data_IF_697409566207
#
_entry.id   IF_697409566207
#
_cell.length_a   1.000
_cell.length_b   1.000
_cell.length_c   1.000
_cell.angle_alpha   90.00
_cell.angle_beta   90.00
_cell.angle_gamma   90.00
#
_symmetry.space_group_name_H-M   'P 1'
#
loop_
_entity.id
_entity.type
_entity.pdbx_description
1 polymer ?
#
# COMPACT_ATOMS: atom_id res chain seq x y z
N UNK A 1 17.13 56.65 -21.68
CA UNK A 1 18.97 56.82 -21.19
C UNK A 1 19.41 56.51 -21.97
N UNK A 2 19.94 56.38 -23.35
CA UNK A 2 20.48 56.19 -24.37
C UNK A 2 20.93 57.68 -24.83
N UNK A 3 20.05 59.01 -24.70
CA UNK A 3 20.53 60.58 -25.05
C UNK A 3 21.29 61.11 -24.11
N UNK A 4 21.68 60.85 -22.81
CA UNK A 4 22.52 61.26 -21.67
C UNK A 4 23.75 60.90 -22.32
N UNK A 5 24.01 59.76 -21.82
CA UNK A 5 25.46 58.99 -21.86
C UNK A 5 25.69 59.12 -23.69
N UNK A 6 24.97 59.74 -24.43
CA UNK A 6 25.25 60.04 -25.94
C UNK A 6 25.92 61.35 -25.96
N UNK A 7 25.22 62.31 -25.36
CA UNK A 7 25.51 63.79 -24.96
C UNK A 7 26.82 63.77 -24.17
N UNK A 8 27.01 62.89 -22.97
CA UNK A 8 28.81 62.80 -22.41
C UNK A 8 29.79 62.38 -23.37
N UNK A 9 29.59 61.15 -24.05
CA UNK A 9 30.37 60.92 -25.01
C UNK A 9 30.96 61.56 -25.95
N UNK A 10 30.06 62.44 -26.69
CA UNK A 10 30.79 63.38 -27.54
C UNK A 10 30.94 64.31 -26.55
N UNK A 11 30.92 65.11 -25.72
CA UNK A 11 32.18 66.25 -25.21
C UNK A 11 33.24 65.97 -24.34
N UNK A 12 33.55 64.23 -24.31
CA UNK A 12 34.79 63.71 -23.90
C UNK A 12 35.47 63.47 -25.22
N UNK A 13 35.06 63.02 -26.05
CA UNK A 13 35.89 63.21 -27.24
C UNK A 13 36.35 64.55 -27.84
N UNK A 14 35.35 65.38 -27.78
CA UNK A 14 36.02 66.94 -27.99
C UNK A 14 36.82 67.80 -27.80
N UNK A 15 37.22 67.57 -26.22
CA UNK A 15 38.13 67.60 -25.29
C UNK A 15 39.43 66.91 -25.37
N UNK A 16 40.08 65.88 -25.69
CA UNK A 16 41.04 65.75 -26.20
C UNK A 16 40.92 64.47 -24.85
N UNK A 17 39.93 64.06 -24.45
CA UNK A 17 40.55 63.02 -23.22
C UNK A 17 40.34 61.48 -23.42
N UNK A 18 40.92 60.84 -24.76
CA UNK A 18 40.62 59.56 -24.99
C UNK A 18 40.93 58.47 -23.96
N UNK A 19 41.64 58.90 -22.77
CA UNK A 19 41.65 58.08 -21.72
C UNK A 19 40.66 57.64 -20.66
N UNK A 20 39.73 59.03 -20.51
CA UNK A 20 38.11 58.82 -19.65
C UNK A 20 37.10 58.58 -21.10
N UNK A 21 37.55 58.76 -21.92
CA UNK A 21 36.11 58.27 -23.16
C UNK A 21 36.51 56.44 -22.79
N UNK A 22 37.34 56.28 -22.86
CA UNK A 22 37.75 54.91 -23.09
C UNK A 22 37.45 53.96 -21.29
N UNK A 23 37.61 54.57 -20.15
CA UNK A 23 36.75 54.38 -18.95
C UNK A 23 35.51 54.58 -19.31
N UNK A 24 34.96 55.10 -19.88
CA UNK A 24 33.42 55.23 -19.81
C UNK A 24 32.75 54.28 -20.81
N UNK A 25 33.65 54.18 -21.76
CA UNK A 25 32.96 53.12 -22.68
C UNK A 25 33.29 51.47 -21.87
N UNK A 26 34.04 51.12 -21.53
CA UNK A 26 34.38 50.20 -20.44
C UNK A 26 33.07 50.02 -19.61
N UNK A 27 32.39 51.11 -18.94
CA UNK A 27 31.68 51.02 -17.92
C UNK A 27 30.26 50.55 -18.47
N UNK A 28 30.10 51.46 -19.56
CA UNK A 28 28.59 51.11 -20.30
C UNK A 28 28.45 49.45 -20.77
N UNK A 29 29.58 49.19 -21.01
CA UNK A 29 29.48 47.50 -21.65
C UNK A 29 29.37 47.10 -20.56
N UNK A 30 30.39 47.32 -19.19
CA UNK A 30 29.72 46.31 -18.14
C UNK A 30 28.75 46.03 -17.45
N UNK A 31 27.80 47.34 -17.84
CA UNK A 31 26.38 47.19 -17.15
C UNK A 31 25.87 46.88 -18.20
N UNK A 32 25.86 47.08 -19.73
CA UNK A 32 25.16 46.46 -20.49
C UNK A 32 24.95 44.57 -20.59
N UNK A 33 26.01 44.36 -19.83
CA UNK A 33 26.48 42.92 -19.62
C UNK A 33 25.80 42.50 -18.76
N UNK A 34 26.17 43.41 -17.17
CA UNK A 34 25.45 43.25 -16.05
C UNK A 34 23.68 42.96 -16.55
N UNK A 35 23.28 43.71 -17.03
CA UNK A 35 21.57 43.69 -17.81
C UNK A 35 21.37 42.56 -18.40
N UNK A 36 22.65 41.57 -19.65
CA UNK A 36 22.00 40.65 -20.31
C UNK A 36 22.37 39.69 -19.07
N UNK A 37 22.86 39.43 -17.76
CA UNK A 37 22.96 38.39 -17.35
C UNK A 37 22.00 38.50 -16.51
N UNK A 38 21.74 39.77 -16.07
CA UNK A 38 20.04 39.53 -14.76
C UNK A 38 19.31 38.97 -15.70
N UNK A 39 19.07 39.62 -17.20
CA UNK A 39 18.12 39.57 -17.73
C UNK A 39 17.93 37.14 -18.18
N UNK A 40 19.31 36.71 -18.58
CA UNK A 40 19.26 35.64 -19.12
C UNK A 40 18.82 34.90 -17.20
N UNK A 41 19.60 35.44 -16.36
CA UNK A 41 19.28 34.80 -14.89
C UNK A 41 17.63 34.61 -14.80
N UNK A 42 17.38 35.84 -14.76
CA UNK A 42 15.68 35.43 -14.57
C UNK A 42 14.24 35.02 -15.53
N UNK A 43 15.19 34.79 -16.90
CA UNK A 43 14.78 33.84 -17.73
C UNK A 43 14.69 31.99 -17.02
N UNK A 44 16.18 31.94 -16.98
CA UNK A 44 16.74 30.86 -16.58
C UNK A 44 15.79 30.31 -15.05
N UNK A 45 15.49 31.19 -14.34
CA UNK A 45 14.69 30.77 -13.03
C UNK A 45 12.73 30.67 -13.63
N UNK A 46 12.40 31.39 -14.74
CA UNK A 46 11.05 31.41 -14.81
C UNK A 46 11.31 30.01 -15.70
N UNK A 47 12.05 29.54 -16.36
CA UNK A 47 12.18 28.23 -16.95
C UNK A 47 12.38 26.90 -15.97
N UNK A 48 13.19 27.10 -14.99
CA UNK A 48 13.34 26.35 -13.46
C UNK A 48 11.70 26.14 -13.15
N UNK A 49 11.17 27.39 -12.70
CA UNK A 49 10.21 27.02 -11.68
C UNK A 49 8.81 26.29 -12.94
N UNK A 50 8.68 26.28 -13.93
CA UNK A 50 7.64 25.94 -14.57
C UNK A 50 8.19 24.38 -14.87
N UNK A 51 9.38 23.75 -14.78
CA UNK A 51 9.52 22.56 -14.96
C UNK A 51 9.25 21.81 -13.58
N UNK A 52 10.08 22.91 -12.32
CA UNK A 52 9.26 22.24 -11.08
C UNK A 52 8.03 21.94 -11.19
N UNK A 53 7.55 22.96 -11.88
CA UNK A 53 5.71 23.14 -11.33
C UNK A 53 5.11 21.89 -12.09
N UNK A 54 5.67 21.40 -13.08
CA UNK A 54 5.18 19.72 -13.56
C UNK A 54 5.76 18.70 -13.17
N UNK A 55 7.12 19.21 -12.72
CA UNK A 55 7.29 17.45 -11.67
C UNK A 55 6.39 17.85 -10.72
N UNK A 56 5.74 18.45 -10.13
CA UNK A 56 4.86 18.92 -8.82
C UNK A 56 3.81 18.34 -8.83
N UNK A 57 3.46 18.50 -10.43
CA UNK A 57 2.41 18.03 -11.13
C UNK A 57 2.21 16.32 -10.76
N UNK A 58 3.23 15.89 -11.54
CA UNK A 58 3.06 14.55 -11.39
C UNK A 58 3.11 13.70 -10.39
N UNK A 59 3.87 14.65 -9.78
CA UNK A 59 3.98 13.87 -7.95
C UNK A 59 2.73 13.79 -7.40
N UNK A 60 1.70 15.17 -7.60
CA UNK A 60 0.30 14.71 -7.51
C UNK A 60 -0.49 13.45 -8.40
N UNK A 61 -0.25 13.37 -9.91
CA UNK A 61 -0.85 12.50 -10.04
C UNK A 61 -0.34 11.04 -9.29
N UNK A 62 1.01 11.09 -9.24
CA UNK A 62 1.40 9.71 -8.49
C UNK A 62 0.79 9.65 -6.95
N UNK A 63 0.50 10.60 -5.93
CA UNK A 63 -0.57 10.60 -4.80
C UNK A 63 -1.65 9.80 -5.47
N UNK A 64 -2.39 10.30 -6.41
CA UNK A 64 -3.59 9.57 -6.70
C UNK A 64 -3.53 8.02 -7.11
N UNK A 65 -2.82 7.71 -8.10
CA UNK A 65 -2.50 6.48 -7.98
C UNK A 65 -2.17 5.53 -6.76
N UNK A 66 -1.20 6.34 -5.73
CA UNK A 66 -0.56 5.79 -4.55
C UNK A 66 -2.08 5.25 -4.00
N UNK A 67 -3.09 6.47 -3.67
CA UNK A 67 -4.41 6.37 -3.34
C UNK A 67 -5.34 5.47 -3.42
N UNK A 68 -5.04 5.22 -4.61
CA UNK A 68 -5.91 3.73 -5.33
C UNK A 68 -5.32 2.57 -5.12
N UNK A 69 -4.14 2.69 -4.78
CA UNK A 69 -3.26 1.26 -4.85
C UNK A 69 -3.49 1.22 -3.68
N UNK A 70 -3.49 1.78 -2.82
CA UNK A 70 -3.83 1.91 -1.18
C UNK A 70 -5.13 1.15 -0.96
N UNK A 71 -6.02 1.51 -1.88
CA UNK A 71 -7.47 1.35 -1.36
C UNK A 71 -7.89 -0.03 -1.98
N UNK A 72 -7.12 -0.19 -2.99
CA UNK A 72 -7.07 -1.78 -3.52
C UNK A 72 -6.73 -2.80 -3.04
N UNK A 73 -5.41 -2.47 -2.66
CA UNK A 73 -4.94 -3.70 -1.39
C UNK A 73 -5.48 -3.66 -0.20
N UNK A 74 -5.92 -2.62 0.16
CA UNK A 74 -6.99 -2.87 1.35
C UNK A 74 -8.29 -3.96 1.01
N UNK A 75 -9.03 -3.58 -0.28
CA UNK A 75 -10.05 -4.64 -0.46
C UNK A 75 -9.65 -6.09 -0.68
N UNK A 76 -8.40 -6.29 -1.17
CA UNK A 76 -7.67 -7.82 -0.98
C UNK A 76 -7.23 -7.89 -0.38
N UNK A 77 -6.65 -7.55 1.12
CA UNK A 77 -6.60 -8.32 2.52
C UNK A 77 -8.07 -8.54 2.81
N UNK A 78 -9.08 -7.54 3.03
CA UNK A 78 -10.49 -7.56 3.14
C UNK A 78 -11.08 -9.10 2.59
N UNK A 79 -10.68 -9.92 1.41
CA UNK A 79 -11.16 -10.71 0.68
C UNK A 79 -10.22 -11.71 0.94
N UNK A 80 -9.15 -11.64 1.27
CA UNK A 80 -8.57 -12.64 2.38
C UNK A 80 -8.51 -12.80 3.33
N UNK A 81 -8.90 -12.58 4.33
CA UNK A 81 -9.61 -12.49 5.44
C UNK A 81 -10.98 -13.19 5.22
N UNK A 82 -11.77 -12.97 4.29
CA UNK A 82 -13.05 -14.40 3.81
C UNK A 82 -12.30 -15.34 3.64
N UNK A 83 -11.81 -15.56 2.47
CA UNK A 83 -10.96 -16.24 2.20
C UNK A 83 -10.56 -17.45 2.95
N UNK A 84 -9.57 -16.86 3.94
CA UNK A 84 -9.23 -17.65 4.87
C UNK A 84 -9.86 -18.12 5.75
N UNK A 85 -10.87 -17.82 6.23
CA UNK A 85 -12.34 -18.21 7.16
C UNK A 85 -13.10 -19.25 6.14
N UNK A 86 -12.79 -19.34 5.21
CA UNK A 86 -13.79 -20.69 4.25
C UNK A 86 -12.83 -21.27 3.73
N UNK A 87 -11.13 -21.20 3.96
CA UNK A 87 -10.32 -21.97 3.69
C UNK A 87 -9.94 -23.13 4.69
N UNK A 88 -10.35 -22.56 6.08
CA UNK A 88 -10.11 -22.81 6.96
C UNK A 88 -11.39 -23.93 7.86
N UNK A 89 -13.11 -23.43 6.95
CA UNK A 89 -14.03 -23.97 7.18
C UNK A 89 -14.03 -25.30 6.47
N UNK A 90 -13.46 -25.49 4.96
CA UNK A 90 -13.17 -26.34 4.32
C UNK A 90 -12.09 -27.29 4.58
N UNK A 91 -10.87 -27.16 5.13
CA UNK A 91 -9.77 -27.42 5.60
C UNK A 91 -10.41 -28.77 6.89
N UNK A 92 -11.20 -27.44 7.82
CA UNK A 92 -11.47 -28.04 9.15
C UNK A 92 -12.82 -29.23 8.66
N UNK A 93 -12.06 -30.43 9.27
CA UNK A 93 -13.44 -31.21 8.66
C UNK A 93 -15.30 -31.16 9.21
N UNK A 94 -15.14 -30.19 9.60
CA UNK A 94 -16.50 -30.10 10.63
C UNK A 94 -18.36 -29.27 9.28
N UNK A 95 -17.49 -29.87 8.12
CA UNK A 95 -18.52 -29.54 7.22
C UNK A 95 -19.04 -30.93 6.57
N UNK A 96 -20.33 -31.20 6.72
CA UNK A 96 -21.16 -32.13 6.47
C UNK A 96 -21.28 -32.10 4.80
N UNK A 97 -22.23 -33.15 4.23
CA UNK A 97 -22.91 -33.30 2.91
C UNK A 97 -23.80 -32.47 3.08
N UNK A 98 -24.36 -32.16 3.98
CA UNK A 98 -25.90 -31.04 4.29
C UNK A 98 -25.07 -29.81 4.19
N UNK A 99 -23.97 -29.47 4.66
CA UNK A 99 -23.58 -28.27 4.48
C UNK A 99 -22.97 -27.73 2.86
N UNK A 100 -22.70 -28.52 2.18
CA UNK A 100 -22.75 -28.45 0.69
C UNK A 100 -23.88 -28.51 -0.07
N UNK A 101 -24.54 -29.28 0.38
CA UNK A 101 -26.14 -29.47 -0.54
C UNK A 101 -26.94 -28.15 -0.32
N UNK A 102 -26.57 -27.10 0.64
CA UNK A 102 -27.31 -26.20 0.94
C UNK A 102 -26.93 -25.16 -0.75
N UNK A 103 -28.49 -24.43 -0.91
CA UNK A 103 -28.58 -23.79 -1.78
C UNK A 103 -27.45 -22.63 -2.31
N UNK A 104 -27.48 -22.17 -0.48
CA UNK A 104 -26.14 -20.44 -0.29
C UNK A 104 -24.81 -21.42 -0.21
N UNK A 105 -24.95 -22.64 -0.46
CA UNK A 105 -23.16 -23.09 -0.33
C UNK A 105 -21.91 -22.73 -1.40
N UNK A 106 -22.37 -21.92 -2.58
CA UNK A 106 -21.70 -21.70 -3.64
C UNK A 106 -19.96 -20.88 -2.93
N UNK A 107 -20.42 -20.40 -1.71
CA UNK A 107 -18.79 -19.37 -1.28
C UNK A 107 -17.63 -20.71 -0.43
N UNK A 108 -18.40 -22.13 -0.04
CA UNK A 108 -17.62 -23.04 0.28
C UNK A 108 -17.09 -24.26 -1.28
N UNK A 109 -18.07 -24.51 -2.01
CA UNK A 109 -17.63 -24.63 -3.54
C UNK A 109 -16.67 -24.19 -4.25
N UNK A 110 -16.70 -22.97 -4.14
CA UNK A 110 -15.41 -22.20 -4.88
C UNK A 110 -14.36 -21.59 -4.16
N UNK A 111 -14.20 -21.79 -2.65
CA UNK A 111 -13.13 -21.21 -1.65
C UNK A 111 -11.59 -21.15 -2.14
N UNK A 112 -11.42 -22.63 -2.83
CA UNK A 112 -9.95 -22.41 -3.87
C UNK A 112 -9.91 -22.53 -5.32
N UNK A 113 -11.17 -22.30 -5.95
CA UNK A 113 -11.33 -22.49 -7.44
C UNK A 113 -11.18 -20.82 -7.78
N UNK A 114 -11.08 -19.66 -7.05
CA UNK A 114 -11.23 -18.52 -7.99
C UNK A 114 -10.05 -17.83 -7.39
N UNK A 115 -10.40 -16.82 -8.39
CA UNK A 115 -8.83 -16.17 -8.39
C UNK A 115 -9.28 -14.31 -8.63
N UNK A 116 -8.90 -13.11 -7.85
CA UNK A 116 -8.69 -12.22 -8.22
C UNK A 116 -7.12 -11.49 -7.72
N UNK A 117 -7.48 -10.73 -8.87
CA UNK A 117 -5.91 -9.96 -9.56
C UNK A 117 -5.73 -9.04 -8.77
N UNK A 118 -4.61 -8.50 -7.85
CA UNK A 118 -4.43 -7.28 -7.48
C UNK A 118 -3.23 -7.08 -8.20
N UNK A 119 -3.03 -5.85 -9.39
CA UNK A 119 -2.32 -5.31 -10.29
C UNK A 119 -2.38 -3.78 -9.86
N UNK A 120 -1.16 -3.43 -8.82
CA UNK A 120 -1.02 -2.28 -8.79
C UNK A 120 -0.39 -1.58 -10.06
N UNK A 121 -1.29 -0.22 -10.17
CA UNK A 121 -0.56 0.61 -11.05
C UNK A 121 0.96 0.60 -11.13
N UNK A 122 1.32 1.91 -12.28
CA UNK A 122 2.96 2.08 -12.66
C UNK A 122 2.50 3.04 -13.77
N UNK A 123 1.16 3.82 -13.55
CA UNK A 123 1.07 4.63 -15.26
C UNK A 123 1.79 6.33 -14.58
N UNK A 124 1.78 6.85 -13.97
CA UNK A 124 2.09 8.34 -13.02
C UNK A 124 3.77 8.03 -12.50
N UNK A 125 4.08 6.81 -11.85
CA UNK A 125 5.74 6.27 -12.09
C UNK A 125 6.78 6.37 -13.44
N UNK A 126 6.02 5.45 -14.24
CA UNK A 126 6.58 5.16 -15.29
C UNK A 126 6.70 7.06 -16.65
N UNK A 127 5.58 7.67 -16.37
CA UNK A 127 5.85 9.19 -16.58
C UNK A 127 6.66 10.25 -15.67
N UNK A 128 6.90 9.59 -14.54
CA UNK A 128 8.13 10.60 -13.50
C UNK A 128 9.24 10.20 -14.08
N UNK A 129 9.57 8.84 -14.21
CA UNK A 129 10.86 7.77 -14.49
C UNK A 129 11.27 8.78 -15.68
N UNK A 130 10.20 8.97 -16.45
CA UNK A 130 10.66 9.29 -18.16
C UNK A 130 10.83 10.91 -18.21
N UNK A 131 10.90 11.40 -16.79
CA UNK A 131 11.53 13.13 -16.95
C UNK A 131 12.41 13.28 -15.56
N UNK A 132 13.42 11.97 -15.59
CA UNK A 132 14.54 12.10 -14.70
C UNK A 132 15.40 12.77 -14.28
N UNK A 133 15.98 13.57 -15.46
CA UNK A 133 16.83 14.38 -15.14
C UNK A 133 16.06 16.01 -15.15
N UNK A 134 14.55 15.84 -15.00
CA UNK A 134 13.97 16.87 -14.56
C UNK A 134 13.54 17.18 -13.31
N UNK A 135 14.00 16.30 -12.47
CA UNK A 135 13.50 16.06 -10.81
C UNK A 135 14.18 16.71 -10.28
N UNK A 136 13.95 17.75 -9.57
CA UNK A 136 14.42 18.20 -8.50
C UNK A 136 14.81 17.41 -7.22
N UNK A 137 16.12 17.87 -6.40
CA UNK A 137 16.55 17.32 -4.99
C UNK A 137 15.66 16.75 -4.11
N UNK A 138 15.02 17.78 -4.07
CA UNK A 138 13.68 17.96 -3.09
C UNK A 138 13.20 16.65 -3.01
N UNK A 139 13.08 16.15 -3.91
CA UNK A 139 12.51 14.45 -4.10
C UNK A 139 13.09 13.03 -4.37
N UNK A 140 14.53 13.51 -4.10
CA UNK A 140 15.43 12.26 -3.92
C UNK A 140 14.88 11.07 -3.22
N UNK A 141 14.20 11.39 -2.06
CA UNK A 141 13.83 10.99 -1.23
C UNK A 141 12.56 9.97 -1.94
N UNK A 142 11.42 10.44 -2.24
CA UNK A 142 10.52 10.10 -2.68
C UNK A 142 10.50 9.12 -3.89
N UNK A 143 11.40 9.70 -4.88
CA UNK A 143 12.02 8.88 -5.89
C UNK A 143 12.46 7.16 -5.70
N UNK A 144 13.90 7.44 -4.39
CA UNK A 144 13.93 6.33 -4.19
C UNK A 144 13.11 4.91 -3.29
N UNK A 145 12.19 5.44 -2.80
CA UNK A 145 10.82 4.93 -2.08
C UNK A 145 9.82 4.38 -3.35
N UNK A 146 9.69 5.07 -4.64
CA UNK A 146 8.51 4.56 -5.55
C UNK A 146 9.75 3.67 -6.01
N UNK A 147 10.84 3.79 -6.41
CA UNK A 147 11.59 2.83 -6.89
C UNK A 147 11.62 1.32 -6.72
N UNK A 148 11.98 1.64 -5.38
CA UNK A 148 11.44 0.42 -4.51
C UNK A 148 9.85 -0.54 -4.55
N UNK A 149 9.18 0.41 -4.43
CA UNK A 149 7.50 0.12 -4.76
C UNK A 149 7.56 -0.57 -6.18
N UNK A 150 7.68 0.08 -6.91
CA UNK A 150 7.51 -0.45 -8.52
C UNK A 150 8.35 -1.90 -8.79
N UNK A 151 10.24 -1.31 -8.03
CA UNK A 151 10.94 -2.44 -8.30
C UNK A 151 10.53 -3.87 -7.61
N UNK A 152 11.00 -4.42 -6.61
CA UNK A 152 11.22 -5.27 -5.95
C UNK A 152 9.39 -5.74 -4.69
N UNK A 153 8.99 -4.46 -4.59
CA UNK A 153 7.56 -4.80 -3.84
C UNK A 153 6.73 -5.49 -4.95
N UNK A 154 5.97 -4.17 -6.24
CA UNK A 154 5.79 -5.15 -7.03
C UNK A 154 6.01 -6.58 -7.71
N UNK A 155 7.25 -6.43 -8.21
CA UNK A 155 7.18 -8.05 -8.97
C UNK A 155 7.09 -8.92 -7.72
N UNK A 156 7.38 -8.80 -6.64
CA UNK A 156 7.04 -10.23 -5.41
C UNK A 156 5.38 -10.19 -5.14
N UNK A 157 4.50 -9.30 -5.09
CA UNK A 157 3.31 -9.48 -5.62
C UNK A 157 2.81 -10.25 -7.10
N UNK A 158 3.14 -9.54 -7.92
CA UNK A 158 2.87 -10.26 -9.48
C UNK A 158 3.48 -12.08 -10.04
N UNK A 159 4.75 -12.26 -9.21
CA UNK A 159 5.10 -13.49 -8.76
C UNK A 159 3.78 -14.57 -8.00
N UNK A 160 3.13 -13.84 -7.08
CA UNK A 160 2.08 -14.78 -6.44
C UNK A 160 0.90 -14.65 -7.08
N UNK A 161 0.78 -14.01 -7.81
CA UNK A 161 -0.46 -13.18 -9.06
C UNK A 161 -0.52 -14.45 -9.72
N UNK A 162 0.93 -14.84 -10.74
CA UNK A 162 0.85 -15.92 -11.02
C UNK A 162 1.00 -17.54 -10.61
N UNK A 163 1.24 -17.72 -9.40
CA UNK A 163 1.69 -18.39 -8.68
C UNK A 163 -0.05 -18.93 -8.21
N UNK A 164 -0.96 -18.19 -8.00
CA UNK A 164 -1.83 -18.34 -7.87
C UNK A 164 -3.04 -18.64 -9.14
N UNK A 165 -2.59 -17.78 -10.35
CA UNK A 165 -3.29 -18.66 -11.39
C UNK A 165 -2.96 -19.65 -11.91
N UNK A 166 -1.74 -19.89 -11.79
CA UNK A 166 -1.28 -21.22 -12.11
C UNK A 166 -2.30 -22.52 -11.64
N UNK A 167 -2.04 -22.43 -10.10
CA UNK A 167 -2.97 -23.33 -9.40
C UNK A 167 -4.12 -23.61 -9.40
N UNK A 168 -4.45 -22.06 -9.93
CA UNK A 168 -6.18 -22.44 -9.80
C UNK A 168 -6.80 -23.02 -11.17
N UNK A 169 -6.39 -22.49 -12.37
CA UNK A 169 -6.20 -23.02 -13.83
C UNK A 169 -5.99 -24.85 -13.72
N UNK A 170 -4.81 -24.81 -12.99
CA UNK A 170 -4.30 -26.64 -12.48
C UNK A 170 -5.70 -27.44 -11.86
N UNK A 171 -6.22 -26.64 -11.03
CA UNK A 171 -6.92 -27.27 -9.47
C UNK A 171 -8.84 -27.16 -10.52
N UNK A 172 -8.94 -26.22 -11.33
CA UNK A 172 -9.94 -26.20 -12.35
C UNK A 172 -10.08 -27.64 -13.36
N UNK A 173 -8.96 -27.69 -13.80
CA UNK A 173 -8.83 -28.87 -14.90
C UNK A 173 -8.41 -29.62 -14.52
N UNK A 174 -8.66 -30.67 -12.88
CA UNK A 174 -8.55 -31.46 -12.32
C UNK A 174 -10.06 -31.96 -12.18
N UNK A 175 -10.99 -30.67 -11.61
CA UNK A 175 -12.38 -30.95 -11.78
C UNK A 175 -13.17 -30.94 -13.00
N UNK A 176 -12.66 -30.34 -14.58
CA UNK A 176 -13.18 -30.65 -15.71
C UNK A 176 -13.56 -32.15 -15.74
N UNK A 177 -12.12 -33.10 -15.64
CA UNK A 177 -12.03 -34.48 -15.93
C UNK A 177 -12.82 -35.63 -14.96
N UNK A 178 -13.72 -35.03 -14.23
CA UNK A 178 -14.94 -35.58 -13.32
C UNK A 178 -16.17 -35.53 -13.87
N UNK A 179 -16.55 -37.38 -13.75
CA UNK A 179 -18.10 -37.15 -14.46
C UNK A 179 -18.97 -36.44 -14.24
N UNK A 180 -19.05 -35.78 -13.14
CA UNK A 180 -20.03 -34.69 -12.64
C UNK A 180 -19.91 -33.79 -12.65
N UNK A 181 -18.76 -33.47 -13.27
CA UNK A 181 -18.40 -31.97 -14.09
C UNK A 181 -19.43 -31.17 -14.49
N UNK A 182 -20.58 -31.73 -15.20
CA UNK A 182 -21.64 -31.37 -16.51
C UNK A 182 -22.96 -30.93 -15.93
N UNK A 183 -22.90 -31.79 -14.42
CA UNK A 183 -24.34 -31.92 -13.48
C UNK A 183 -24.81 -30.60 -13.31
N UNK A 184 -26.20 -30.20 -14.12
CA UNK A 184 -26.51 -28.82 -13.63
C UNK A 184 -26.71 -28.70 -12.50
N UNK A 185 -26.67 -29.17 -11.30
CA UNK A 185 -26.95 -28.97 -9.96
C UNK A 185 -25.49 -29.89 -9.19
N UNK A 186 -24.85 -29.43 -9.29
CA UNK A 186 -23.35 -30.05 -8.77
C UNK A 186 -23.81 -30.43 -6.97
N UNK A 187 -24.25 -29.31 -6.37
CA UNK A 187 -25.12 -29.45 -5.12
C UNK A 187 -26.26 -30.14 -4.77
N UNK A 188 -26.33 -31.16 -5.49
CA UNK A 188 -27.29 -32.35 -5.34
C UNK A 188 -26.27 -33.42 -5.99
N UNK A 189 -25.09 -33.40 -6.40
CA UNK A 189 -24.49 -34.56 -6.61
C UNK A 189 -23.65 -35.17 -5.82
N UNK A 190 -24.00 -36.36 -5.19
CA UNK A 190 -23.29 -37.30 -3.87
C UNK A 190 -22.06 -36.98 -4.31
N UNK A 191 -21.61 -37.73 -5.05
CA UNK A 191 -20.44 -37.94 -5.09
C UNK A 191 -19.27 -36.42 -5.69
N UNK A 192 -19.91 -35.28 -6.09
CA UNK A 192 -18.89 -33.89 -5.94
C UNK A 192 -18.96 -33.40 -4.81
N UNK A 193 -19.99 -33.50 -3.61
CA UNK A 193 -19.68 -33.45 -2.46
C UNK A 193 -19.07 -34.52 -1.50
N UNK A 194 -18.76 -35.46 -2.04
CA UNK A 194 -17.97 -36.84 -1.32
C UNK A 194 -16.89 -36.59 -1.78
N UNK A 195 -15.96 -35.81 -3.04
CA UNK A 195 -14.96 -35.35 -3.53
C UNK A 195 -14.52 -34.60 -2.46
N UNK A 196 -15.30 -33.59 -2.70
CA UNK A 196 -15.04 -32.42 -1.28
C UNK A 196 -14.67 -32.68 -0.24
N UNK A 197 -15.36 -33.81 0.75
CA UNK A 197 -15.32 -33.99 1.68
C UNK A 197 -14.28 -35.00 2.22
N UNK A 198 -14.03 -35.30 1.38
CA UNK A 198 -13.15 -36.84 1.45
C UNK A 198 -12.14 -37.34 0.91
N UNK A 199 -11.83 -36.49 -0.67
CA UNK A 199 -10.70 -36.84 -1.13
C UNK A 199 -9.42 -36.04 -1.05
N UNK A 200 -8.22 -36.43 -0.46
CA UNK A 200 -7.37 -35.83 0.36
C UNK A 200 -6.44 -35.09 -0.78
N UNK A 201 -6.22 -35.37 -2.61
CA UNK A 201 -6.72 -34.73 -3.14
C UNK A 201 -6.70 -33.63 -3.10
N UNK A 202 -7.76 -33.30 -3.49
CA UNK A 202 -8.46 -32.01 -3.74
C UNK A 202 -8.27 -31.14 -1.58
N UNK A 203 -8.24 -31.74 -0.68
CA UNK A 203 -7.89 -31.32 0.54
C UNK A 203 -6.46 -30.42 0.18
N UNK A 204 -5.65 -31.19 -0.41
CA UNK A 204 -3.76 -30.83 -0.73
C UNK A 204 -4.12 -30.11 -1.22
N UNK A 205 -4.79 -29.79 -2.62
CA UNK A 205 -4.89 -28.25 -3.23
C UNK A 205 -5.45 -27.31 -2.69
N UNK A 206 -6.93 -27.15 -1.88
CA UNK A 206 -7.21 -26.44 -0.95
C UNK A 206 -5.64 -25.90 0.11
N UNK A 207 -5.11 -26.88 0.91
CA UNK A 207 -3.69 -26.33 1.55
C UNK A 207 -2.87 -25.77 0.63
N UNK A 208 -2.61 -26.20 -0.31
CA UNK A 208 -2.03 -25.74 -1.09
C UNK A 208 -2.29 -23.84 -1.52
N UNK A 209 -3.81 -24.18 -2.06
CA UNK A 209 -4.47 -22.43 -2.24
C UNK A 209 -3.92 -21.65 -0.82
N UNK A 210 -4.46 -21.93 -0.03
CA UNK A 210 -4.16 -21.35 1.61
C UNK A 210 -2.93 -21.06 1.89
N UNK A 211 -1.79 -21.99 1.50
CA UNK A 211 -0.28 -21.73 1.36
C UNK A 211 -0.36 -20.35 0.69
N UNK A 212 -0.41 -20.34 -0.70
CA UNK A 212 -0.78 -19.10 -1.56
C UNK A 212 -1.25 -17.96 -1.50
N UNK A 213 -2.35 -17.83 -0.84
CA UNK A 213 -2.95 -16.73 -0.96
C UNK A 213 -2.70 -16.07 0.59
N UNK A 214 -2.85 -17.09 1.37
CA UNK A 214 -2.76 -16.39 3.02
C UNK A 214 -1.38 -16.26 3.31
N UNK A 215 -0.90 -16.70 3.40
CA UNK A 215 0.70 -17.39 4.25
C UNK A 215 1.35 -16.68 3.52
N UNK A 216 1.37 -16.36 1.93
CA UNK A 216 2.93 -15.76 1.37
C UNK A 216 1.78 -14.34 0.68
N UNK A 217 0.76 -14.41 -0.35
CA UNK A 217 0.17 -13.25 -1.55
C UNK A 217 -0.41 -12.36 -0.20
N UNK A 218 -1.20 -12.23 0.67
CA UNK A 218 -1.38 -11.06 1.95
C UNK A 218 -0.55 -10.61 1.74
N UNK A 219 0.41 -10.99 2.40
CA UNK A 219 1.46 -10.48 3.31
C UNK A 219 1.94 -9.87 2.02
N UNK A 220 2.12 -10.21 0.78
CA UNK A 220 3.16 -9.15 -0.31
C UNK A 220 1.98 -8.08 -0.36
N UNK A 221 0.93 -8.26 -0.58
CA UNK A 221 0.16 -7.30 -0.46
C UNK A 221 -0.12 -6.15 0.49
N UNK A 222 0.53 -6.78 1.56
CA UNK A 222 0.29 -6.10 3.08
C UNK A 222 1.52 -4.89 2.92
N UNK A 223 2.76 -5.36 2.55
CA UNK A 223 4.13 -4.85 2.35
C UNK A 223 4.19 -3.77 1.31
N UNK A 224 3.38 -4.00 0.26
CA UNK A 224 2.95 -3.48 -1.15
C UNK A 224 2.55 -2.30 -0.67
N UNK A 225 1.02 -2.43 0.06
CA UNK A 225 0.11 -1.34 0.46
C UNK A 225 1.24 -0.45 1.69
N UNK A 226 1.93 -1.16 2.69
CA UNK A 226 2.57 0.11 3.77
C UNK A 226 3.22 0.77 3.17
N UNK A 227 4.49 0.41 1.90
CA UNK A 227 5.14 1.28 0.93
C UNK A 227 4.35 1.88 0.56
N UNK A 228 3.50 1.77 0.00
CA UNK A 228 2.62 2.80 -1.05
C UNK A 228 2.33 3.49 -0.05
N UNK A 229 1.64 3.71 1.24
CA UNK A 229 1.60 4.68 2.26
C UNK A 229 2.75 5.39 2.77
N UNK A 230 4.17 4.87 2.92
CA UNK A 230 5.18 5.47 3.08
C UNK A 230 5.49 6.39 2.29
N UNK A 231 5.45 6.06 0.54
CA UNK A 231 5.68 7.04 -0.85
C UNK A 231 4.83 8.02 -0.25
N UNK A 232 3.24 7.49 -0.36
CA UNK A 232 2.51 8.80 0.06
C UNK A 232 2.62 9.80 0.81
N UNK A 233 3.18 9.36 2.51
CA UNK A 233 3.49 10.50 3.39
C UNK A 233 4.75 11.35 2.82
N UNK A 234 5.85 10.74 2.05
CA UNK A 234 6.85 11.38 1.90
C UNK A 234 6.82 12.24 0.81
N UNK A 235 6.03 12.24 -0.26
CA UNK A 235 5.81 12.98 -1.01
C UNK A 235 4.39 14.07 -0.66
N UNK A 236 3.36 13.73 0.10
CA UNK A 236 2.58 14.56 0.68
C UNK A 236 3.76 15.88 1.40
N UNK A 237 4.34 15.64 1.91
CA UNK A 237 5.53 16.35 3.32
C UNK A 237 6.58 17.15 2.07
N UNK A 238 6.97 16.37 1.29
CA UNK A 238 7.63 17.62 0.30
C UNK A 238 6.49 18.63 -0.72
N UNK A 239 5.22 18.17 -1.07
CA UNK A 239 4.43 19.07 -1.48
C UNK A 239 3.88 19.70 -0.54
N UNK A 240 3.97 20.14 0.96
CA UNK A 240 3.32 20.53 1.66
C UNK A 240 1.35 20.41 1.66
N UNK A 241 1.18 18.94 1.42
CA UNK A 241 -0.09 18.54 1.27
C UNK A 241 -0.11 17.94 2.78
N UNK A 242 -1.74 18.33 3.17
CA UNK A 242 -2.23 17.88 4.32
C UNK A 242 -2.82 16.27 4.46
N UNK A 243 -2.38 15.08 5.58
CA UNK A 243 -2.66 14.15 5.62
C UNK A 243 -3.75 13.59 6.52
N UNK A 244 -3.97 14.64 7.29
CA UNK A 244 -4.73 14.26 8.96
C UNK A 244 -6.27 13.73 8.15
N UNK A 245 -6.46 13.87 7.25
CA UNK A 245 -7.74 13.22 6.81
C UNK A 245 -7.59 11.78 6.32
N UNK A 246 -6.82 11.32 6.05
CA UNK A 246 -6.87 9.85 5.18
C UNK A 246 -6.89 9.20 6.23
N UNK A 247 -7.54 7.96 5.91
CA UNK A 247 -7.73 6.84 6.61
C UNK A 247 -6.63 5.22 6.79
N UNK A 248 -5.66 5.61 5.82
CA UNK A 248 -4.62 4.82 5.84
C UNK A 248 -3.39 5.25 7.05
N UNK A 249 -3.30 6.49 7.38
CA UNK A 249 -2.33 7.38 8.10
C UNK A 249 -2.90 7.33 9.69
N UNK A 250 -1.77 6.81 10.47
CA UNK A 250 -2.45 6.53 11.48
C UNK A 250 -1.10 7.26 12.28
N UNK A 251 -1.65 7.65 13.47
CA UNK A 251 -0.24 8.25 14.50
C UNK A 251 -0.45 7.90 16.11
N UNK A 252 1.09 7.91 16.28
CA UNK A 252 1.23 7.18 17.44
C UNK A 252 0.53 7.40 18.56
N UNK A 253 -0.36 8.86 19.20
CA UNK A 253 -0.94 8.87 19.73
C UNK A 253 -2.46 8.12 19.61
N UNK A 254 -2.78 7.78 18.63
CA UNK A 254 -3.93 6.52 18.24
C UNK A 254 -3.84 5.29 18.46
N UNK A 255 -2.07 5.01 17.62
CA UNK A 255 -2.02 3.54 18.14
C UNK A 255 -1.57 3.33 19.58
N UNK A 256 -1.29 4.11 20.55
CA UNK A 256 -1.33 4.16 22.00
C UNK A 256 -2.37 3.79 23.11
N UNK A 257 -3.24 4.48 22.42
CA UNK A 257 -4.92 3.60 22.91
C UNK A 257 -5.16 2.27 22.88
N UNK A 258 -4.33 1.56 21.58
CA UNK A 258 -4.43 0.24 21.65
C UNK A 258 -3.69 -0.67 22.93
N UNK A 259 -2.84 -0.06 23.30
CA UNK A 259 -1.31 -0.80 24.17
C UNK A 259 -2.54 -1.67 25.49
N UNK A 260 -1.56 -2.28 26.39
CA UNK A 260 -2.42 -3.07 27.22
C UNK A 260 -2.28 -4.05 27.10
N UNK A 261 -2.68 -5.15 28.34
CA UNK A 261 -3.17 -6.25 28.47
C UNK A 261 -4.57 -6.62 28.55
N UNK A 262 -4.82 -7.95 27.43
CA UNK A 262 -6.06 -8.20 27.17
C UNK A 262 -6.43 -9.72 27.50
N UNK A 263 -7.53 -9.95 27.99
CA UNK A 263 -7.78 -11.43 28.38
C UNK A 263 -9.08 -11.99 27.16
N UNK A 264 -8.87 -13.21 26.63
CA UNK A 264 -9.99 -13.54 25.61
C UNK A 264 -11.48 -13.97 26.04
N UNK A 265 -12.48 -13.35 25.80
CA UNK A 265 -13.65 -12.93 26.09
C UNK A 265 -14.59 -13.85 26.80
N UNK A 266 -14.45 -15.04 25.87
CA UNK A 266 -14.95 -16.61 26.08
C UNK A 266 -14.53 -16.80 27.22
N UNK A 267 -13.48 -17.20 28.26
CA UNK A 267 -12.95 -17.96 29.25
C UNK A 267 -11.97 -17.05 29.64
N UNK A 268 -11.64 -16.25 29.74
CA UNK A 268 -10.58 -15.28 30.59
C UNK A 268 -9.51 -15.91 30.73
N UNK A 269 -9.33 -17.07 30.26
CA UNK A 269 -7.70 -18.01 30.27
C UNK A 269 -6.19 -17.53 29.00
N UNK A 270 -6.62 -17.34 28.40
CA UNK A 270 -6.18 -16.63 27.34
C UNK A 270 -5.55 -15.57 27.37
N UNK A 271 -4.47 -15.10 27.38
CA UNK A 271 -3.65 -13.47 27.68
C UNK A 271 -3.08 -13.01 26.38
N UNK A 272 -3.22 -11.95 25.92
CA UNK A 272 -2.47 -10.96 25.05
C UNK A 272 -2.47 -9.78 25.52
N UNK A 273 -0.93 -9.46 24.96
CA UNK A 273 -0.30 -8.06 25.57
C UNK A 273 0.26 -7.54 24.12
N UNK A 274 -0.23 -5.88 24.30
CA UNK A 274 0.31 -5.35 22.77
C UNK A 274 0.96 -4.16 23.66
N UNK A 275 1.87 -3.54 22.56
CA UNK A 275 3.04 -3.31 22.82
C UNK A 275 2.89 -2.35 21.66
N UNK A 276 4.33 -1.30 21.74
CA UNK A 276 4.58 -0.39 20.71
C UNK A 276 6.59 -0.42 20.45
N UNK A 277 7.00 -0.74 19.46
CA UNK A 277 7.70 -1.44 19.36
C UNK A 277 8.51 -0.10 19.09
N UNK A 278 10.14 -0.05 19.13
CA UNK A 278 11.03 0.90 18.69
C UNK A 278 10.90 1.41 16.86
N UNK A 279 9.92 0.81 16.11
CA UNK A 279 9.75 1.72 14.85
C UNK A 279 8.33 1.93 14.85
N UNK A 280 7.52 2.29 16.07
CA UNK A 280 6.35 2.70 16.17
C UNK A 280 5.42 1.36 15.16
N UNK A 281 5.84 0.43 15.52
CA UNK A 281 4.65 -0.33 14.83
C UNK A 281 3.63 -1.49 16.71
N UNK A 282 2.93 -2.05 16.33
CA UNK A 282 2.12 -2.50 17.43
C UNK A 282 2.38 -4.15 17.09
N UNK A 283 3.16 -4.54 18.54
CA UNK A 283 3.35 -5.88 18.66
C UNK A 283 1.94 -6.78 19.75
N UNK A 284 1.81 -7.70 19.66
CA UNK A 284 0.49 -8.46 19.74
C UNK A 284 1.42 -10.02 20.40
N UNK A 285 1.72 -10.09 21.68
CA UNK A 285 2.08 -11.18 22.46
C UNK A 285 1.00 -12.01 23.00
N UNK A 286 0.47 -13.29 22.52
CA UNK A 286 -0.35 -14.22 22.99
C UNK A 286 0.06 -15.55 23.60
N UNK A 287 -0.46 -15.66 24.71
CA UNK A 287 -0.13 -17.22 25.32
C UNK A 287 -0.66 -18.44 24.32
N UNK A 288 -1.98 -18.36 24.01
CA UNK A 288 -2.56 -19.40 23.55
C UNK A 288 -3.60 -18.92 22.52
N UNK A 289 -2.81 -19.55 21.10
CA UNK A 289 -1.85 -20.58 21.21
C UNK A 289 -0.62 -19.15 21.30
N UNK A 290 1.22 -19.52 21.53
CA UNK A 290 2.03 -18.67 22.19
C UNK A 290 2.57 -18.43 20.50
N UNK A 291 2.32 -16.88 20.44
CA UNK A 291 2.40 -16.33 19.17
C UNK A 291 2.56 -14.75 19.57
N UNK A 292 3.52 -14.19 18.55
CA UNK A 292 3.98 -13.04 18.36
C UNK A 292 3.64 -12.41 17.11
N UNK A 293 2.81 -11.01 16.78
CA UNK A 293 2.33 -10.21 15.77
C UNK A 293 2.79 -9.03 15.62
N UNK A 294 3.50 -8.51 15.00
CA UNK A 294 3.75 -7.31 14.39
C UNK A 294 2.74 -6.94 13.53
N UNK A 295 1.84 -5.95 13.93
CA UNK A 295 0.45 -5.46 13.04
C UNK A 295 0.96 -4.18 12.33
N UNK A 296 0.82 -4.19 10.99
CA UNK A 296 0.67 -3.61 9.99
C UNK A 296 -1.02 -2.88 9.89
N UNK A 297 -0.98 -1.03 9.92
CA UNK A 297 -2.21 -0.58 9.54
C UNK A 297 -2.87 -0.68 8.26
N UNK A 298 -3.98 -1.04 8.59
CA UNK A 298 -4.93 -1.65 6.88
C UNK A 298 -5.67 -0.79 6.58
N UNK A 299 -6.70 0.05 7.76
CA UNK A 299 -7.93 0.85 6.75
C UNK A 299 -8.60 1.14 8.31
N UNK A 300 -8.71 2.67 8.42
CA UNK A 300 -9.83 3.26 9.59
C UNK A 300 -8.51 2.84 11.05
N UNK A 301 -8.71 3.74 11.81
CA UNK A 301 -8.02 3.68 12.95
C UNK A 301 -7.28 2.36 13.46
N UNK A 302 -8.38 1.50 13.61
CA UNK A 302 -8.94 0.23 14.33
C UNK A 302 -8.60 -1.31 13.79
N UNK A 303 -8.32 -0.98 12.16
CA UNK A 303 -8.20 -2.37 11.37
C UNK A 303 -6.27 -2.60 11.07
N UNK A 304 -6.26 -3.47 11.30
CA UNK A 304 -4.75 -4.22 11.40
C UNK A 304 -4.47 -5.63 10.77
N UNK A 305 -3.70 -5.97 10.45
CA UNK A 305 -3.22 -6.95 9.85
C UNK A 305 -1.71 -7.32 9.98
N UNK A 306 -1.45 -8.88 10.43
CA UNK A 306 0.04 -9.25 10.95
C UNK A 306 0.84 -9.49 10.19
N UNK A 307 2.18 -8.87 10.17
CA UNK A 307 2.83 -9.35 9.40
C UNK A 307 3.66 -10.68 9.13
N UNK A 308 2.93 -11.76 10.09
CA UNK A 308 3.12 -13.06 10.00
C UNK A 308 2.48 -13.58 8.98
N UNK A 309 3.21 -14.57 8.46
CA UNK A 309 2.48 -15.87 7.63
C UNK A 309 1.32 -16.38 8.21
N UNK A 310 0.95 -16.26 9.28
CA UNK A 310 0.28 -17.32 10.31
C UNK A 310 -0.51 -16.80 10.91
N UNK A 311 -0.54 -15.05 11.30
CA UNK A 311 -1.08 -14.02 11.49
C UNK A 311 -2.57 -13.66 10.68
N UNK A 312 -3.50 -12.82 11.35
CA UNK A 312 -4.66 -12.97 10.84
C UNK A 312 -5.18 -11.36 11.09
N UNK A 313 -6.03 -10.71 10.76
CA UNK A 313 -6.95 -9.51 10.65
C UNK A 313 -6.81 -9.06 11.92
N UNK A 314 -6.61 -8.13 12.32
CA UNK A 314 -7.00 -7.62 13.83
C UNK A 314 -8.20 -6.57 13.61
N UNK A 315 -9.33 -6.38 14.61
CA UNK A 315 -10.16 -5.47 14.19
C UNK A 315 -10.21 -4.91 15.79
N UNK A 316 -10.41 -3.93 16.00
CA UNK A 316 -10.16 -3.28 17.37
C UNK A 316 -11.87 -2.67 17.35
N UNK A 317 -12.46 -2.99 18.31
CA UNK A 317 -13.76 -2.02 18.71
C UNK A 317 -14.23 -1.69 20.13
N UNK A 318 -14.40 0.16 19.94
CA UNK A 318 -15.01 0.72 21.20
C UNK A 318 -15.91 0.88 21.36
N UNK A 319 -16.39 0.28 22.53
CA UNK A 319 -17.33 0.53 23.37
C UNK A 319 -17.98 1.83 23.13
N UNK A 320 -19.24 1.97 22.99
CA UNK A 320 -20.17 3.48 22.63
C UNK A 320 -19.86 4.23 23.82
N UNK A 321 -19.32 3.80 24.77
CA UNK A 321 -19.27 4.88 26.05
C UNK A 321 -17.78 5.20 26.63
N UNK A 322 -16.78 4.37 25.37
CA UNK A 322 -15.24 4.26 25.11
C UNK A 322 -14.73 3.90 25.97
N UNK A 323 -15.43 2.91 26.91
CA UNK A 323 -15.11 2.47 28.49
C UNK A 323 -14.57 0.98 28.03
N UNK A 324 -14.62 0.04 26.87
CA UNK A 324 -13.71 -1.06 26.58
C UNK A 324 -12.86 -0.92 25.27
N UNK A 325 -11.98 -1.73 25.03
CA UNK A 325 -11.59 -1.87 23.69
C UNK A 325 -11.56 -3.36 23.61
N UNK A 326 -12.23 -3.93 22.48
CA UNK A 326 -12.29 -5.04 22.35
C UNK A 326 -11.67 -4.89 21.04
N UNK A 327 -10.58 -6.57 21.03
CA UNK A 327 -9.89 -7.19 20.23
C UNK A 327 -10.43 -8.39 19.19
N UNK A 328 -10.88 -8.46 18.21
CA UNK A 328 -10.94 -9.72 17.39
C UNK A 328 -9.81 -9.62 16.34
N UNK A 329 -9.63 -10.89 16.55
CA UNK A 329 -8.48 -11.71 15.49
C UNK A 329 -9.39 -12.83 14.58
N UNK A 330 -9.20 -12.23 13.77
CA UNK A 330 -9.39 -12.95 12.29
C UNK A 330 -8.69 -13.73 11.74
N UNK A 331 -8.45 -15.09 12.74
CA UNK A 331 -7.33 -16.33 11.81
C UNK A 331 -7.99 -17.87 11.64
N UNK A 332 -8.38 -18.06 10.43
CA UNK A 332 -9.26 -19.00 10.02
C UNK A 332 -10.82 -18.52 10.42
N UNK A 333 -11.58 -19.81 10.34
CA UNK A 333 -12.54 -20.17 10.51
C UNK A 333 -13.49 -18.85 11.30
N UNK A 334 -13.24 -19.44 12.82
CA UNK A 334 -13.59 -18.99 13.85
C UNK A 334 -12.65 -17.97 14.69
N UNK A 335 -13.64 -16.22 14.51
CA UNK A 335 -12.61 -15.83 15.16
C UNK A 335 -12.79 -15.41 16.61
N UNK A 336 -11.26 -15.03 17.23
CA UNK A 336 -11.16 -14.98 18.47
C UNK A 336 -10.82 -13.23 19.06
N UNK A 337 -12.18 -13.37 20.18
CA UNK A 337 -12.00 -12.01 20.43
C UNK A 337 -11.49 -11.67 22.15
N UNK A 338 -10.60 -10.69 22.65
CA UNK A 338 -10.34 -10.28 23.45
C UNK A 338 -10.20 -9.11 24.06
N UNK A 339 -10.61 -8.83 25.33
CA UNK A 339 -11.39 -7.47 25.94
C UNK A 339 -10.48 -7.08 26.88
N UNK A 340 -9.49 -5.73 26.86
CA UNK A 340 -8.72 -4.71 27.69
C UNK A 340 -8.99 -5.01 28.48
N UNK A 341 -7.77 -5.11 29.51
CA UNK A 341 -8.16 -5.37 30.79
C UNK A 341 -7.57 -3.78 31.05
N UNK A 342 -8.42 -2.72 32.29
CA UNK A 342 -7.92 -1.68 32.94
C UNK A 342 -8.40 -0.29 31.64
N UNK A 343 -9.30 -0.31 30.67
CA UNK A 343 -9.14 0.18 29.46
C UNK A 343 -8.96 1.67 29.52
#
# INVERSE_FOLDING_TARGET
>A
MIKFFRTIRKELLTKNKIGKYLLYALGEIILVIVGILIALNLNQRSEQKKAEAKIDAIFEDVLKDLETDISRSTAYIDIYQRKDSLLSLVLNTDLTYKDYAKEDSDPIWRAALTMGFYTPSDNAHKVLMSNIDAIPEKYSQSVSFLNELHGTRRQSVERFNKRLNDHVIESNDILAEKPWYTEPDHKKSTEAIMYRLNDYRYKNRVKKYHGIVIRNHRRTILFYRAHAVRCYEEIASVLNKMTDSLDFITDEEVLNRYVGSYVRSTNHESKAEITINNDGFLIVNREHPLQEDGLIHVSSESKFSSANPIGGVFIFNKSNLGDYITMTIHEGHIPVTYTKLNP
#
